data_IF_838710155024
#
_entry.id   IF_838710155024
#
_cell.length_a   1.000
_cell.length_b   1.000
_cell.length_c   1.000
_cell.angle_alpha   90.00
_cell.angle_beta   90.00
_cell.angle_gamma   90.00
#
_symmetry.space_group_name_H-M   'P 1'
#
loop_
_entity.id
_entity.type
_entity.pdbx_description
1 polymer ?
#
# COMPACT_ATOMS: atom_id res chain seq x y z
N UNK A 1 3.31 3.97 -17.16
CA UNK A 1 4.03 5.22 -16.49
C UNK A 1 3.71 4.93 -14.81
N UNK A 2 4.55 5.56 -14.50
CA UNK A 2 4.72 5.57 -13.16
C UNK A 2 3.80 6.03 -11.82
N UNK A 3 2.99 5.38 -10.84
CA UNK A 3 2.14 5.76 -10.54
C UNK A 3 2.74 6.65 -9.52
N UNK A 4 1.80 7.66 -8.22
CA UNK A 4 2.40 8.10 -7.37
C UNK A 4 2.33 7.58 -6.30
N UNK A 5 3.10 8.13 -4.85
CA UNK A 5 2.64 6.74 -4.05
C UNK A 5 0.99 7.09 -3.35
N UNK A 6 0.57 8.46 -3.49
CA UNK A 6 -1.04 8.64 -3.46
C UNK A 6 -1.87 8.23 -3.77
N UNK A 7 -1.66 7.68 -4.78
CA UNK A 7 -2.59 6.87 -5.79
C UNK A 7 -2.44 5.37 -5.44
N UNK A 8 -1.19 4.58 -5.39
CA UNK A 8 -0.83 3.44 -3.99
C UNK A 8 -1.88 3.08 -2.73
N UNK A 9 -1.72 4.39 -2.02
CA UNK A 9 -2.19 4.43 -0.69
C UNK A 9 -3.72 4.45 -1.35
N UNK A 10 -4.39 5.28 -1.87
CA UNK A 10 -5.61 5.12 -2.40
C UNK A 10 -6.41 3.88 -2.82
N UNK A 11 -5.55 3.28 -3.62
CA UNK A 11 -5.61 1.90 -4.05
C UNK A 11 -5.94 1.21 -3.29
N UNK A 12 -4.65 0.62 -2.14
CA UNK A 12 -4.88 -0.03 -1.05
C UNK A 12 -6.10 0.45 0.02
N UNK A 13 -6.98 1.41 0.28
CA UNK A 13 -7.78 1.84 0.82
C UNK A 13 -8.96 1.62 0.19
N UNK A 14 -8.88 1.30 -0.99
CA UNK A 14 -10.18 1.12 -1.50
C UNK A 14 -10.31 -0.69 -1.94
N UNK A 15 -9.59 -1.44 -1.74
CA UNK A 15 -9.68 -2.96 -1.32
C UNK A 15 -9.61 -3.17 -0.17
N UNK A 16 -10.14 -2.24 0.66
CA UNK A 16 -10.13 -2.62 2.62
C UNK A 16 -9.41 -2.34 3.47
N UNK A 17 -7.92 -2.33 2.98
CA UNK A 17 -6.82 -2.07 4.00
C UNK A 17 -6.98 -0.91 4.61
N UNK A 18 -6.53 -0.69 6.22
CA UNK A 18 -7.17 0.42 7.04
C UNK A 18 -5.01 1.08 7.17
N UNK A 19 -5.30 2.05 7.54
CA UNK A 19 -3.86 3.10 7.64
C UNK A 19 -3.89 2.15 9.24
N UNK A 20 -2.11 2.03 9.95
CA UNK A 20 -2.32 1.55 11.12
C UNK A 20 -1.35 2.34 12.07
N UNK A 21 -1.10 2.70 13.22
CA UNK A 21 -0.58 3.37 13.55
C UNK A 21 0.85 2.57 13.95
N UNK A 22 1.80 3.40 14.21
CA UNK A 22 3.36 2.79 13.94
C UNK A 22 4.16 3.09 13.15
N UNK A 23 4.05 3.92 12.01
CA UNK A 23 4.91 4.03 10.81
C UNK A 23 5.71 5.27 11.31
N UNK A 24 6.78 5.87 10.72
CA UNK A 24 7.70 6.84 10.98
C UNK A 24 7.67 7.47 9.68
N UNK A 25 7.86 9.27 9.71
CA UNK A 25 8.18 9.67 8.72
C UNK A 25 6.97 9.34 7.26
N UNK A 26 7.86 9.28 6.56
CA UNK A 26 6.82 8.69 5.18
C UNK A 26 6.14 7.51 4.73
N UNK A 27 6.51 6.49 5.67
CA UNK A 27 6.40 5.01 6.11
C UNK A 27 4.78 4.99 6.99
N UNK A 28 3.94 4.24 5.66
CA UNK A 28 2.80 4.05 5.98
C UNK A 28 2.35 2.48 5.94
N UNK A 29 1.53 1.97 7.20
CA UNK A 29 1.69 0.44 6.96
C UNK A 29 0.07 0.56 7.15
N UNK A 30 -0.24 -0.75 6.39
CA UNK A 30 -1.83 -0.88 6.07
C UNK A 30 -1.97 -2.17 6.74
N UNK A 31 -2.95 -2.67 7.23
CA UNK A 31 -3.89 -3.99 6.75
C UNK A 31 -4.93 -4.51 6.71
N UNK A 32 -5.11 -5.53 7.02
CA UNK A 32 -6.81 -5.89 6.77
C UNK A 32 -6.75 -7.06 7.13
N UNK A 33 -8.21 -7.47 7.48
CA UNK A 33 -8.39 -8.41 7.97
C UNK A 33 -8.03 -9.99 7.22
N UNK A 34 -8.29 -10.03 6.22
CA UNK A 34 -7.73 -11.12 5.48
C UNK A 34 -6.46 -11.51 4.83
N UNK A 35 -5.92 -10.30 5.18
CA UNK A 35 -3.97 -10.43 4.80
C UNK A 35 -3.82 -10.28 6.12
N UNK A 36 -2.48 -11.50 5.94
CA UNK A 36 -1.93 -11.70 7.20
C UNK A 36 -0.74 -11.02 6.62
N UNK A 37 -0.28 -9.90 7.71
CA UNK A 37 0.94 -8.96 7.62
C UNK A 37 0.39 -7.57 7.71
N UNK A 38 1.52 -7.25 7.20
CA UNK A 38 0.63 -5.36 6.70
C UNK A 38 1.36 -5.43 5.46
N UNK A 39 1.07 -4.42 5.05
CA UNK A 39 1.62 -3.97 3.27
C UNK A 39 2.60 -2.33 4.03
N UNK A 40 3.43 -1.92 3.27
CA UNK A 40 4.59 -0.73 3.85
C UNK A 40 4.37 0.07 2.55
N UNK A 41 3.91 0.89 2.54
CA UNK A 41 3.95 2.01 1.41
C UNK A 41 5.05 3.23 2.12
N UNK A 42 6.13 3.36 1.40
CA UNK A 42 7.13 4.38 1.82
C UNK A 42 7.39 5.42 1.15
N UNK A 43 7.96 6.49 1.23
CA UNK A 43 7.90 8.00 0.20
C UNK A 43 6.68 8.74 0.31
N UNK A 44 6.77 9.81 -0.17
CA UNK A 44 6.04 10.93 -0.24
C UNK A 44 4.91 11.22 -0.91
N UNK A 45 3.77 11.40 -1.13
CA UNK A 45 2.50 11.26 -1.38
C UNK A 45 2.82 11.74 -2.91
N UNK A 46 3.53 12.57 -3.35
CA UNK A 46 3.85 13.28 -4.36
C UNK A 46 5.09 12.61 -5.05
N UNK A 47 5.49 11.68 -4.59
CA UNK A 47 6.35 10.88 -5.08
C UNK A 47 5.89 9.89 -5.97
N UNK A 48 6.64 9.55 -7.23
CA UNK A 48 6.63 8.25 -8.27
C UNK A 48 6.69 6.73 -7.31
N UNK A 49 5.84 6.19 -7.37
CA UNK A 49 5.94 5.08 -6.71
C UNK A 49 7.33 4.04 -7.57
N UNK A 50 7.97 3.60 -7.07
CA UNK A 50 8.73 2.16 -7.20
C UNK A 50 8.26 1.43 -8.21
N UNK A 51 8.64 0.53 -8.89
CA UNK A 51 8.10 -0.67 -9.45
C UNK A 51 7.77 -1.83 -8.72
N UNK A 52 8.45 -1.76 -7.60
CA UNK A 52 8.35 -3.07 -6.70
C UNK A 52 7.38 -2.87 -5.48
N UNK A 53 7.10 -1.50 -5.60
CA UNK A 53 6.03 -1.35 -4.39
C UNK A 53 4.39 -1.23 -5.27
N UNK A 54 4.36 -0.82 -6.73
CA UNK A 54 3.49 -1.12 -7.22
C UNK A 54 2.81 -2.88 -7.35
N UNK A 55 4.01 -4.07 -7.23
CA UNK A 55 3.82 -5.30 -7.33
C UNK A 55 3.34 -5.75 -5.81
N UNK A 56 4.09 -5.02 -5.16
CA UNK A 56 4.21 -5.44 -3.73
C UNK A 56 2.26 -5.23 -3.27
N UNK A 57 2.06 -3.83 -3.87
CA UNK A 57 0.29 -4.17 -3.47
C UNK A 57 -0.48 -4.19 -4.32
N UNK A 58 0.05 -4.65 -5.71
CA UNK A 58 -0.85 -5.59 -6.66
C UNK A 58 -1.30 -6.68 -6.20
N UNK A 59 -0.05 -7.48 -5.46
CA UNK A 59 0.00 -9.05 -5.60
C UNK A 59 -1.09 -9.20 -4.33
N UNK A 60 -1.01 -8.34 -3.05
CA UNK A 60 -1.56 -8.06 -1.58
C UNK A 60 -3.28 -7.90 -2.38
N UNK A 61 -3.41 -7.09 -3.03
CA UNK A 61 -4.34 -6.98 -3.18
C UNK A 61 -5.47 -8.24 -4.21
N UNK A 62 -4.53 -8.98 -5.12
CA UNK A 62 -5.03 -10.25 -5.56
C UNK A 62 -5.01 -11.35 -4.72
N UNK A 63 -4.13 -11.33 -3.83
CA UNK A 63 -4.63 -12.26 -2.78
C UNK A 63 -5.79 -12.46 -2.37
N UNK A 64 -5.98 -11.39 -1.99
CA UNK A 64 -8.07 -11.23 -1.45
C UNK A 64 -9.04 -11.82 -1.83
N UNK A 65 -8.67 -11.26 -3.40
CA UNK A 65 -9.70 -12.35 -4.32
C UNK A 65 -8.91 -13.79 -4.42
N UNK A 66 -8.79 -14.07 -4.00
CA UNK A 66 -8.70 -15.90 -4.01
C UNK A 66 -9.05 -16.65 -2.97
#
# INVERSE_FOLDING_TARGET
>A
MARKIRELIKEVKSAGFEEVSGGKGSHRKFTHEHYAGAVTVSGKSSSDAKRYQEKQIGNAIESLKS
#
